data_IF_160052158785
#
_entry.id   IF_160052158785
#
_cell.length_a   1.000
_cell.length_b   1.000
_cell.length_c   1.000
_cell.angle_alpha   90.00
_cell.angle_beta   90.00
_cell.angle_gamma   90.00
#
_symmetry.space_group_name_H-M   'P 1'
#
loop_
_entity.id
_entity.type
_entity.pdbx_description
1 polymer ?
#
# COMPACT_ATOMS: atom_id res chain seq x y z
N UNK A 1 4.86 7.09 19.41
CA UNK A 1 5.69 6.00 18.15
C UNK A 1 4.22 5.77 17.36
N UNK A 2 3.94 6.29 16.10
CA UNK A 2 2.61 5.64 15.33
C UNK A 2 2.10 4.20 15.50
N UNK A 3 1.88 3.83 16.61
CA UNK A 3 1.02 2.26 16.61
C UNK A 3 0.27 2.53 15.75
N UNK A 4 0.37 1.61 14.54
CA UNK A 4 -1.02 1.27 13.54
C UNK A 4 -1.79 0.77 14.14
N UNK A 5 -1.72 -0.18 15.08
CA UNK A 5 -3.11 -1.01 15.77
C UNK A 5 -3.71 -0.21 16.66
N UNK A 6 -3.23 0.52 17.65
CA UNK A 6 -3.62 1.27 18.41
C UNK A 6 -4.56 2.34 17.56
N UNK A 7 -3.87 3.16 16.53
CA UNK A 7 -4.96 4.23 16.02
C UNK A 7 -5.66 3.35 15.59
N UNK A 8 -6.21 2.27 14.86
CA UNK A 8 -7.27 2.00 14.08
C UNK A 8 -8.22 1.18 15.25
N UNK A 9 -7.64 0.81 15.88
CA UNK A 9 -8.73 -0.59 17.24
C UNK A 9 -9.31 0.79 18.73
N UNK A 10 -8.01 1.12 18.94
CA UNK A 10 -8.33 2.37 20.35
C UNK A 10 -8.90 3.75 20.08
N UNK A 11 -8.64 3.91 19.18
CA UNK A 11 -8.18 5.79 18.65
C UNK A 11 -9.69 5.70 17.46
N UNK A 12 -10.41 4.42 16.77
CA UNK A 12 -11.14 3.91 15.95
C UNK A 12 -10.83 5.09 14.66
N UNK A 13 -9.80 5.15 13.97
CA UNK A 13 -9.17 5.80 12.81
C UNK A 13 -9.70 5.11 11.85
N UNK A 14 -10.24 5.71 10.75
CA UNK A 14 -10.24 4.98 9.81
C UNK A 14 -8.89 4.57 8.47
N UNK A 15 -8.88 3.53 7.70
CA UNK A 15 -7.83 4.06 6.93
C UNK A 15 -7.83 5.37 5.66
N UNK A 16 -6.54 5.48 5.86
CA UNK A 16 -6.81 6.85 4.90
C UNK A 16 -4.95 6.61 3.92
N UNK A 17 -4.85 7.25 2.72
CA UNK A 17 -4.14 7.39 2.09
C UNK A 17 -2.77 8.05 2.98
N UNK A 18 -3.19 9.05 4.25
CA UNK A 18 -2.13 10.10 4.88
C UNK A 18 -1.61 8.95 5.93
N UNK A 19 -2.49 8.10 6.87
CA UNK A 19 -2.00 6.94 7.09
C UNK A 19 -1.29 6.10 6.79
N UNK A 20 -1.79 5.39 5.83
CA UNK A 20 -0.56 4.53 4.71
C UNK A 20 0.83 4.94 4.89
N UNK A 21 0.95 6.33 4.41
CA UNK A 21 1.75 7.08 4.01
C UNK A 21 2.82 7.30 5.13
N UNK A 22 2.11 7.41 6.35
CA UNK A 22 2.73 7.32 7.27
C UNK A 22 3.36 6.47 7.93
N UNK A 23 2.48 4.97 7.95
CA UNK A 23 3.01 3.87 7.98
C UNK A 23 4.24 3.26 7.47
N UNK A 24 4.18 3.49 5.70
CA UNK A 24 5.41 3.67 4.90
C UNK A 24 6.72 4.16 5.67
N UNK A 25 6.27 5.10 6.32
CA UNK A 25 7.04 6.15 6.46
C UNK A 25 8.12 5.80 7.63
N UNK A 26 7.18 4.76 8.46
CA UNK A 26 7.80 4.79 9.96
C UNK A 26 8.30 3.04 9.58
N UNK A 27 7.53 2.34 9.14
CA UNK A 27 8.23 0.35 8.84
C UNK A 27 9.40 0.96 7.95
N UNK A 28 9.95 1.65 7.32
CA UNK A 28 11.45 2.00 6.46
C UNK A 28 12.38 3.12 7.14
N UNK A 29 11.87 3.67 8.37
CA UNK A 29 12.97 4.24 9.44
C UNK A 29 14.19 3.62 9.83
N UNK A 30 15.31 3.41 9.15
CA UNK A 30 16.49 2.41 9.35
C UNK A 30 16.59 1.80 8.99
N UNK A 31 15.75 1.38 8.00
CA UNK A 31 15.43 0.07 6.91
C UNK A 31 16.41 0.49 5.97
N UNK A 32 17.06 -0.59 5.05
CA UNK A 32 17.68 -0.61 3.44
C UNK A 32 16.48 -0.01 2.79
N UNK A 33 15.30 0.35 2.91
CA UNK A 33 14.58 1.36 1.89
C UNK A 33 14.82 2.80 2.45
N UNK A 34 15.32 2.73 3.56
CA UNK A 34 15.37 4.51 4.55
C UNK A 34 15.75 5.79 3.00
N UNK A 35 16.47 5.16 2.22
CA UNK A 35 16.77 6.19 1.36
C UNK A 35 16.24 6.73 0.15
N UNK A 36 14.71 5.50 -0.03
CA UNK A 36 14.16 5.34 -1.19
C UNK A 36 12.24 5.72 -0.92
N UNK A 37 13.06 7.13 -0.72
CA UNK A 37 11.37 7.75 -0.93
C UNK A 37 10.19 7.31 0.23
N UNK A 38 10.90 7.31 1.58
CA UNK A 38 9.77 6.82 2.52
C UNK A 38 8.50 7.78 2.63
N UNK A 39 7.16 6.63 2.95
CA UNK A 39 5.77 7.64 2.80
C UNK A 39 5.19 8.35 1.39
N UNK A 40 6.17 8.17 0.56
CA UNK A 40 5.53 8.44 -1.24
C UNK A 40 5.50 7.21 -1.78
N UNK A 41 4.47 7.40 -2.60
CA UNK A 41 4.31 6.58 -3.98
C UNK A 41 5.29 6.43 -4.84
N UNK A 42 5.37 5.33 -5.28
CA UNK A 42 6.23 4.79 -6.73
C UNK A 42 6.26 5.74 -7.77
N UNK A 43 7.47 6.61 -8.43
CA UNK A 43 7.28 7.66 -9.05
C UNK A 43 7.98 6.91 -10.48
N UNK A 44 8.22 5.63 -10.44
CA UNK A 44 8.97 4.79 -11.47
C UNK A 44 8.15 3.19 -11.81
N UNK A 45 8.11 2.76 -12.82
CA UNK A 45 7.66 1.85 -13.26
C UNK A 45 8.22 0.40 -11.98
N UNK A 46 7.66 -0.19 -11.32
CA UNK A 46 8.20 -1.53 -10.48
C UNK A 46 8.15 -2.95 -11.31
N UNK A 47 8.46 -3.88 -11.09
CA UNK A 47 8.25 -5.26 -11.42
C UNK A 47 8.37 -6.01 -10.25
N UNK A 48 7.54 -7.43 -10.63
CA UNK A 48 7.74 -8.90 -9.70
C UNK A 48 8.46 -9.23 -10.37
N UNK A 49 9.37 -10.05 -9.62
CA UNK A 49 9.77 -11.14 -10.77
C UNK A 49 11.11 -11.80 -9.78
N UNK A 50 11.91 -12.71 -10.33
CA UNK A 50 13.16 -13.55 -9.18
C UNK A 50 14.24 -12.26 -9.17
N UNK A 51 14.99 -12.64 -8.27
CA UNK A 51 16.20 -11.47 -7.63
C UNK A 51 17.27 -11.08 -8.81
N UNK A 52 17.63 -10.09 -9.11
CA UNK A 52 18.36 -9.51 -10.44
C UNK A 52 18.11 -9.75 -11.64
N UNK A 53 16.61 -10.52 -11.77
CA UNK A 53 15.94 -10.29 -13.39
C UNK A 53 15.62 -8.33 -13.51
N UNK A 54 15.55 -8.66 -14.65
CA UNK A 54 14.89 -7.34 -15.41
C UNK A 54 13.12 -7.34 -15.16
N UNK A 55 12.68 -6.25 -15.85
CA UNK A 55 11.10 -5.95 -16.14
C UNK A 55 10.93 -7.16 -17.28
N UNK A 56 11.42 -7.44 -18.28
CA UNK A 56 11.68 -8.26 -19.67
C UNK A 56 11.35 -9.44 -18.79
N UNK A 57 11.49 -9.90 -17.74
CA UNK A 57 11.40 -11.56 -17.28
C UNK A 57 10.32 -11.51 -16.02
N UNK A 58 9.65 -10.39 -15.78
CA UNK A 58 8.95 -9.86 -14.39
C UNK A 58 7.68 -11.47 -14.61
N UNK A 59 7.37 -11.79 -13.53
CA UNK A 59 5.76 -12.81 -13.79
C UNK A 59 4.34 -11.63 -13.41
N UNK A 60 5.07 -10.24 -12.91
CA UNK A 60 4.52 -9.50 -12.12
C UNK A 60 4.79 -8.06 -13.05
N UNK A 61 3.79 -7.17 -13.50
CA UNK A 61 4.57 -5.82 -13.50
C UNK A 61 3.28 -5.09 -13.22
N UNK A 62 2.82 -4.36 -11.74
CA UNK A 62 2.16 -3.63 -11.59
C UNK A 62 1.58 -2.17 -12.12
N UNK A 63 1.07 -1.66 -12.00
CA UNK A 63 -0.43 -0.67 -12.88
C UNK A 63 1.10 0.61 -12.98
N UNK A 64 0.64 1.68 -13.94
CA UNK A 64 2.04 2.34 -14.54
C UNK A 64 1.49 3.50 -13.23
N UNK A 65 2.77 3.96 -12.70
CA UNK A 65 2.57 5.48 -11.50
C UNK A 65 1.84 6.26 -11.72
N UNK A 66 1.67 6.30 -13.08
CA UNK A 66 0.80 7.68 -13.28
C UNK A 66 -0.70 7.44 -13.20
N UNK A 67 -1.51 6.01 -12.70
CA UNK A 67 -2.65 5.52 -12.48
C UNK A 67 -2.66 5.40 -11.10
N UNK A 68 -1.75 5.49 -10.29
CA UNK A 68 -1.66 5.07 -8.97
C UNK A 68 -2.39 5.75 -7.80
N UNK A 69 -3.04 7.29 -8.45
CA UNK A 69 -3.58 7.83 -7.69
C UNK A 69 -5.46 7.83 -7.53
N UNK A 70 -5.06 7.26 -8.80
CA UNK A 70 -6.71 6.98 -9.03
C UNK A 70 -7.04 5.66 -8.61
N UNK A 71 -6.37 4.41 -8.63
CA UNK A 71 -6.55 3.03 -8.07
C UNK A 71 -6.29 3.15 -6.68
N UNK A 72 -5.52 4.00 -6.00
CA UNK A 72 -5.30 4.19 -4.62
C UNK A 72 -6.99 4.53 -4.03
N UNK A 73 -7.45 5.66 -4.97
CA UNK A 73 -8.82 6.39 -4.44
C UNK A 73 -9.85 5.18 -4.31
N UNK A 74 -9.95 4.57 -5.73
CA UNK A 74 -10.65 3.49 -5.78
C UNK A 74 -10.51 2.38 -4.55
N UNK A 75 -9.27 1.90 -4.27
CA UNK A 75 -9.34 0.68 -3.19
C UNK A 75 -9.82 1.46 -2.19
N UNK A 76 -9.46 2.97 -1.56
CA UNK A 76 -10.28 3.52 -0.48
C UNK A 76 -11.86 3.77 -0.28
N UNK A 77 -12.50 3.64 -1.38
CA UNK A 77 -13.68 3.85 -1.48
C UNK A 77 -14.26 2.51 -1.83
N UNK A 78 -13.51 1.39 -1.82
CA UNK A 78 -13.63 0.37 -1.55
C UNK A 78 -14.00 -0.56 -0.23
N UNK A 79 -12.48 0.25 0.58
CA UNK A 79 -12.49 0.07 1.97
C UNK A 79 -13.55 0.21 2.62
N UNK A 80 -14.63 1.65 2.40
CA UNK A 80 -15.34 1.96 2.75
C UNK A 80 -17.07 1.18 2.90
N UNK A 81 -17.07 -0.48 2.05
CA UNK A 81 -17.98 -0.57 1.68
C UNK A 81 -18.20 -1.57 3.15
N UNK A 82 -19.71 -1.32 3.62
CA UNK A 82 -19.84 -2.38 4.39
C UNK A 82 -21.06 -3.10 4.07
N UNK A 83 -21.04 -3.55 3.30
CA UNK A 83 -21.84 -4.58 2.46
C UNK A 83 -21.31 -5.94 2.06
N UNK A 84 -19.97 -6.31 2.61
CA UNK A 84 -19.57 -7.50 2.36
C UNK A 84 -19.42 -8.22 3.19
N UNK A 85 -19.18 -9.46 3.51
CA UNK A 85 -18.24 -10.12 4.63
C UNK A 85 -17.14 -9.94 4.71
N UNK A 86 -16.86 -9.73 5.92
CA UNK A 86 -15.37 -8.91 6.83
C UNK A 86 -14.30 -9.81 5.89
N UNK A 87 -13.87 -11.25 5.96
CA UNK A 87 -12.92 -12.00 5.50
C UNK A 87 -12.97 -11.72 3.53
N UNK A 88 -14.07 -11.53 3.07
CA UNK A 88 -13.47 -11.90 1.67
C UNK A 88 -13.62 -10.39 1.40
N UNK A 89 -13.63 -9.43 2.12
CA UNK A 89 -13.48 -7.87 1.95
C UNK A 89 -12.14 -7.75 2.23
N UNK A 90 -11.28 -8.55 3.61
CA UNK A 90 -9.91 -8.46 4.26
C UNK A 90 -9.58 -9.09 2.71
N UNK A 91 -9.50 -10.56 2.35
CA UNK A 91 -9.02 -11.03 1.13
C UNK A 91 -8.34 -9.88 0.21
N UNK A 92 -9.38 -9.57 -0.38
CA UNK A 92 -9.69 -8.46 -1.65
C UNK A 92 -8.62 -7.16 -1.28
N UNK A 93 -9.12 -6.82 0.04
CA UNK A 93 -8.18 -5.49 0.79
C UNK A 93 -6.71 -5.73 0.07
N UNK A 94 -6.14 -6.93 1.08
CA UNK A 94 -4.73 -7.17 0.51
C UNK A 94 -4.26 -7.92 -0.98
N UNK A 95 -5.07 -8.51 -1.88
CA UNK A 95 -4.39 -8.89 -3.05
C UNK A 95 -4.41 -7.48 -4.02
N UNK A 96 -5.07 -6.44 -3.29
CA UNK A 96 -5.41 -5.15 -4.65
C UNK A 96 -4.10 -4.14 -4.15
#
# INVERSE_FOLDING_TARGET
MLDGLDEIINKNRNISLSFVKGLHSKLLDGARGMYKTPGEPRKVQVHIGRPGDGIEKAIYIPPNPFLLQSLLDNWLSFLSRNDLNPIVQAAVKHAQ
#
